data_IF_764992928768
#
_entry.id   IF_764992928768
#
_cell.length_a   1.000
_cell.length_b   1.000
_cell.length_c   1.000
_cell.angle_alpha   90.00
_cell.angle_beta   90.00
_cell.angle_gamma   90.00
#
_symmetry.space_group_name_H-M   'P 1'
#
loop_
_entity.id
_entity.type
_entity.pdbx_description
1 polymer ?
#
# COMPACT_ATOMS: atom_id res chain seq x y z
N UNK A 1 16.24 -25.08 -24.21
CA UNK A 1 16.56 -23.67 -23.42
C UNK A 1 15.82 -23.86 -22.28
N UNK A 2 16.50 -23.59 -21.16
CA UNK A 2 15.87 -24.60 -19.88
C UNK A 2 15.35 -23.29 -19.15
N UNK A 3 14.09 -24.10 -18.91
CA UNK A 3 13.21 -22.60 -18.42
C UNK A 3 13.95 -22.73 -16.56
N UNK A 4 14.35 -21.18 -16.41
CA UNK A 4 14.76 -20.87 -14.86
C UNK A 4 13.26 -21.08 -13.91
N UNK A 5 13.13 -22.12 -13.05
CA UNK A 5 12.18 -22.06 -11.62
C UNK A 5 12.39 -20.85 -11.30
N UNK A 6 11.72 -19.76 -11.04
CA UNK A 6 12.20 -18.84 -9.76
C UNK A 6 11.75 -19.99 -8.84
N UNK A 7 12.67 -20.15 -7.37
CA UNK A 7 12.11 -20.62 -6.47
C UNK A 7 11.74 -19.38 -5.84
N UNK A 8 10.48 -19.53 -5.36
CA UNK A 8 9.50 -18.98 -4.57
C UNK A 8 10.41 -18.42 -3.20
N UNK A 9 10.61 -17.46 -2.99
CA UNK A 9 11.14 -17.07 -1.55
C UNK A 9 9.49 -17.41 -0.49
N UNK A 10 9.76 -18.11 0.57
CA UNK A 10 8.54 -18.30 1.27
C UNK A 10 8.18 -17.15 1.89
N UNK A 11 6.82 -16.51 1.36
CA UNK A 11 6.56 -15.44 2.10
C UNK A 11 6.50 -15.18 3.48
N UNK A 12 7.23 -14.48 4.24
CA UNK A 12 7.44 -14.16 5.38
C UNK A 12 6.12 -13.38 6.26
N UNK A 13 6.19 -14.09 7.10
CA UNK A 13 4.10 -13.52 7.38
C UNK A 13 4.37 -12.80 7.97
N UNK A 14 3.84 -11.50 7.40
CA UNK A 14 3.44 -10.29 8.43
C UNK A 14 2.27 -9.79 8.76
N UNK A 15 1.14 -10.80 8.92
CA UNK A 15 -0.22 -10.77 9.83
C UNK A 15 -0.57 -11.84 10.85
N UNK A 16 -1.57 -11.74 11.62
CA UNK A 16 -1.85 -12.70 12.38
C UNK A 16 -0.60 -13.21 13.67
N UNK A 17 -0.84 -14.50 14.34
CA UNK A 17 0.22 -14.51 15.50
C UNK A 17 1.30 -15.06 14.77
N UNK A 18 1.66 -15.40 13.49
CA UNK A 18 2.93 -15.83 13.10
C UNK A 18 3.62 -14.29 12.56
N UNK A 19 2.97 -13.41 12.18
CA UNK A 19 3.52 -11.47 11.90
C UNK A 19 3.81 -11.34 13.54
N UNK A 20 3.14 -11.17 14.32
CA UNK A 20 3.60 -11.29 15.70
C UNK A 20 5.30 -11.67 16.26
N UNK A 21 5.37 -13.19 16.14
CA UNK A 21 6.52 -14.07 16.07
C UNK A 21 7.68 -13.08 15.31
N UNK A 22 7.19 -13.01 14.23
CA UNK A 22 8.32 -12.60 13.50
C UNK A 22 8.75 -10.81 13.31
N UNK A 23 7.73 -9.92 13.66
CA UNK A 23 8.20 -8.86 14.13
C UNK A 23 9.17 -8.84 15.46
N UNK A 24 8.74 -9.69 16.53
CA UNK A 24 9.20 -9.91 17.85
C UNK A 24 10.76 -10.38 16.96
N UNK A 25 10.64 -11.57 16.57
CA UNK A 25 12.23 -11.55 16.13
C UNK A 25 12.90 -10.84 15.29
N UNK A 26 12.53 -9.99 14.42
CA UNK A 26 13.37 -8.79 14.13
C UNK A 26 13.79 -7.74 14.92
N UNK A 27 12.43 -7.35 15.45
CA UNK A 27 12.84 -6.10 16.80
C UNK A 27 14.46 -6.43 17.79
N UNK A 28 14.43 -7.80 17.73
CA UNK A 28 15.18 -8.18 18.87
C UNK A 28 16.30 -8.43 18.35
N UNK A 29 16.73 -8.45 17.22
CA UNK A 29 17.93 -8.34 16.09
C UNK A 29 18.42 -7.25 15.90
N UNK A 30 17.92 -5.84 15.85
CA UNK A 30 17.87 -4.92 15.49
C UNK A 30 18.27 -4.07 16.95
N UNK A 31 17.15 -4.42 17.95
CA UNK A 31 17.75 -3.79 19.47
C UNK A 31 19.17 -4.19 19.89
N UNK A 32 19.16 -5.29 19.67
CA UNK A 32 20.66 -6.29 20.35
C UNK A 32 22.35 -6.27 19.29
N UNK A 33 21.61 -5.18 18.07
CA UNK A 33 22.77 -4.85 17.55
C UNK A 33 23.81 -4.13 18.33
N UNK A 34 23.62 -3.11 19.19
CA UNK A 34 24.56 -2.50 19.43
C UNK A 34 25.79 -3.07 19.86
N UNK A 35 26.77 -2.77 19.82
CA UNK A 35 28.41 -2.94 19.48
C UNK A 35 28.85 -3.68 20.97
N UNK A 36 28.06 -4.21 21.67
CA UNK A 36 28.20 -5.14 22.91
C UNK A 36 27.78 -6.47 22.76
N UNK A 37 27.06 -6.48 21.75
CA UNK A 37 26.95 -7.86 22.15
C UNK A 37 27.64 -9.39 21.82
N UNK A 38 27.51 -10.50 22.25
CA UNK A 38 28.76 -11.29 21.49
C UNK A 38 28.10 -12.23 20.68
N UNK A 39 28.83 -12.36 19.78
CA UNK A 39 28.89 -12.80 18.53
C UNK A 39 28.01 -14.20 18.49
N UNK A 40 27.78 -15.35 20.03
CA UNK A 40 27.34 -16.23 19.56
C UNK A 40 25.73 -16.38 19.92
N UNK A 41 25.08 -14.50 20.87
CA UNK A 41 23.87 -14.35 21.06
C UNK A 41 23.36 -13.73 19.76
N UNK A 42 24.05 -12.81 18.22
CA UNK A 42 23.82 -12.55 17.54
C UNK A 42 23.66 -13.37 16.35
N UNK A 43 24.52 -14.47 16.15
CA UNK A 43 23.88 -15.87 15.50
C UNK A 43 23.24 -15.96 15.41
N UNK A 44 22.91 -16.44 16.67
CA UNK A 44 21.44 -17.07 17.23
C UNK A 44 20.24 -16.54 16.90
N UNK A 45 20.39 -15.22 17.25
CA UNK A 45 18.99 -14.07 16.69
C UNK A 45 18.99 -14.15 15.19
N UNK A 46 19.97 -14.57 14.51
CA UNK A 46 19.72 -14.53 12.50
C UNK A 46 19.30 -15.77 12.52
N UNK A 47 19.68 -16.60 13.14
CA UNK A 47 18.99 -18.22 12.86
C UNK A 47 17.08 -17.93 13.13
N UNK A 48 17.09 -17.40 14.35
CA UNK A 48 15.64 -17.32 14.65
C UNK A 48 14.89 -16.80 13.97
N UNK A 49 15.55 -15.52 13.44
CA UNK A 49 14.92 -14.75 12.18
C UNK A 49 14.33 -15.57 11.06
N UNK A 50 15.65 -15.90 10.57
CA UNK A 50 15.28 -17.09 9.02
C UNK A 50 15.22 -18.57 9.68
N UNK A 51 14.04 -19.08 10.55
CA UNK A 51 14.53 -20.65 10.35
C UNK A 51 14.36 -21.36 9.21
N UNK A 52 15.58 -21.68 8.52
CA UNK A 52 15.73 -22.50 7.87
C UNK A 52 14.71 -24.14 8.13
N UNK A 53 14.01 -24.41 7.38
CA UNK A 53 13.11 -25.97 7.30
C UNK A 53 14.47 -26.90 7.39
N UNK A 54 14.62 -26.67 8.61
CA UNK A 54 15.51 -28.00 8.92
C UNK A 54 15.02 -29.20 8.85
N UNK A 55 15.06 -30.18 8.06
CA UNK A 55 13.96 -32.03 7.78
C UNK A 55 14.35 -32.68 9.17
N UNK A 56 14.18 -31.69 10.43
CA UNK A 56 13.96 -33.01 12.04
C UNK A 56 12.36 -33.23 11.84
N UNK A 57 12.76 -34.41 11.34
CA UNK A 57 11.64 -35.67 12.10
C UNK A 57 11.21 -35.28 13.16
N UNK A 58 10.93 -34.38 14.01
CA UNK A 58 10.43 -34.29 15.22
C UNK A 58 8.94 -33.61 15.43
N UNK A 59 8.06 -34.42 15.79
CA UNK A 59 6.63 -34.14 15.60
C UNK A 59 5.79 -33.20 16.39
N UNK A 60 6.49 -32.93 17.45
CA UNK A 60 6.69 -32.01 18.35
C UNK A 60 7.09 -30.87 18.51
N UNK A 61 8.29 -30.33 17.62
CA UNK A 61 8.58 -29.21 17.33
C UNK A 61 8.00 -28.34 16.24
N UNK A 62 7.46 -29.36 15.01
CA UNK A 62 6.62 -28.93 13.79
C UNK A 62 5.37 -28.30 14.15
N UNK A 63 4.72 -28.18 15.63
CA UNK A 63 3.75 -27.22 15.65
C UNK A 63 4.13 -26.28 16.39
N UNK A 64 5.53 -25.76 17.31
CA UNK A 64 5.90 -25.03 17.71
C UNK A 64 6.61 -23.94 16.89
N UNK A 65 5.82 -22.61 17.29
CA UNK A 65 5.88 -21.40 16.24
C UNK A 65 6.99 -20.73 17.16
N UNK A 66 7.55 -20.70 18.49
CA UNK A 66 8.44 -20.27 19.50
C UNK A 66 9.42 -21.57 20.22
N UNK A 67 10.22 -21.34 20.00
CA UNK A 67 11.34 -21.74 21.24
C UNK A 67 11.33 -21.56 22.45
N UNK A 68 11.75 -22.47 23.34
CA UNK A 68 11.77 -22.10 25.15
C UNK A 68 12.80 -20.73 25.18
N UNK A 69 13.64 -20.86 24.31
CA UNK A 69 14.87 -19.86 24.80
C UNK A 69 14.04 -18.04 24.20
N UNK A 70 13.02 -18.39 23.24
CA UNK A 70 12.45 -17.14 22.83
C UNK A 70 11.51 -16.43 23.69
N UNK A 71 10.97 -17.30 24.34
CA UNK A 71 9.58 -17.30 25.58
C UNK A 71 10.68 -16.01 26.43
N UNK A 72 12.08 -16.68 27.31
CA UNK A 72 13.03 -16.33 28.03
C UNK A 72 12.93 -14.85 27.81
N UNK A 73 13.36 -14.66 26.71
CA UNK A 73 14.25 -13.66 26.03
C UNK A 73 13.23 -12.03 25.96
N UNK A 74 11.91 -12.58 26.09
CA UNK A 74 10.70 -11.48 26.15
C UNK A 74 10.65 -10.67 27.41
N UNK A 75 11.17 -11.21 29.04
CA UNK A 75 10.91 -10.90 29.97
C UNK A 75 12.10 -9.70 30.41
N UNK A 76 12.62 -9.28 29.41
CA UNK A 76 13.79 -8.06 29.58
C UNK A 76 13.79 -7.50 28.64
N UNK A 77 12.54 -6.46 28.08
CA UNK A 77 12.28 -6.07 26.93
C UNK A 77 12.04 -3.95 27.27
N UNK A 78 13.03 -3.11 26.52
CA UNK A 78 12.55 -1.86 27.17
C UNK A 78 11.98 -1.17 25.97
N UNK A 79 11.02 -0.44 26.66
CA UNK A 79 9.98 0.18 26.46
C UNK A 79 10.39 1.18 24.97
N UNK A 80 11.29 2.04 25.39
CA UNK A 80 11.88 3.28 24.82
C UNK A 80 12.62 2.46 23.20
N UNK A 81 12.98 1.48 23.03
CA UNK A 81 13.67 0.41 21.80
C UNK A 81 11.86 0.12 21.42
N UNK A 82 10.97 -0.44 22.09
CA UNK A 82 9.88 -0.96 21.42
C UNK A 82 9.18 0.07 20.58
N UNK A 83 9.16 1.72 21.00
CA UNK A 83 8.27 2.78 20.34
C UNK A 83 9.32 3.32 18.92
N UNK A 84 10.49 3.06 18.48
CA UNK A 84 11.28 3.03 17.76
C UNK A 84 11.29 2.27 16.96
N UNK A 85 11.23 1.10 17.54
CA UNK A 85 10.25 -0.44 16.20
C UNK A 85 9.54 -0.06 15.69
N UNK A 86 8.56 0.38 16.62
CA UNK A 86 6.89 0.43 15.89
C UNK A 86 7.31 1.60 15.09
N UNK A 87 7.52 2.86 14.96
CA UNK A 87 7.62 3.76 14.53
C UNK A 87 8.63 3.16 12.98
N UNK A 88 10.02 2.53 13.22
CA UNK A 88 10.67 1.95 12.07
C UNK A 88 9.25 1.39 10.99
N UNK A 89 8.58 0.16 11.66
CA UNK A 89 8.12 -0.68 10.70
C UNK A 89 7.24 -0.04 10.22
N UNK A 90 6.55 1.07 10.51
CA UNK A 90 5.34 2.17 9.93
C UNK A 90 6.10 2.81 8.64
N UNK A 91 7.61 3.30 9.02
CA UNK A 91 8.17 4.14 8.06
C UNK A 91 8.59 3.08 6.56
N UNK A 92 9.35 1.91 7.21
CA UNK A 92 9.25 1.34 6.18
C UNK A 92 8.54 0.57 5.11
N UNK A 93 7.35 0.26 5.64
CA UNK A 93 5.73 0.13 5.14
C UNK A 93 5.81 1.23 4.10
N UNK A 94 5.75 2.51 4.28
CA UNK A 94 5.45 3.57 3.54
C UNK A 94 6.61 4.14 2.51
N UNK A 95 7.72 3.54 2.88
CA UNK A 95 8.75 3.55 1.75
C UNK A 95 9.01 2.70 0.92
N UNK A 96 8.40 1.02 0.92
CA UNK A 96 8.06 -0.06 0.13
C UNK A 96 7.01 0.12 -0.56
N UNK A 97 5.83 1.06 0.13
CA UNK A 97 4.70 1.12 -1.25
C UNK A 97 4.73 2.85 -1.76
N UNK A 98 5.43 3.45 -1.29
CA UNK A 98 5.79 4.86 -2.06
C UNK A 98 6.56 4.98 -3.45
N UNK A 99 7.01 3.82 -3.78
CA UNK A 99 7.96 3.77 -4.75
C UNK A 99 7.05 3.99 -6.28
N UNK A 100 7.10 4.16 -7.43
CA UNK A 100 6.62 3.94 -8.72
C UNK A 100 6.61 4.90 -9.88
N UNK A 101 6.25 5.22 -10.74
CA UNK A 101 5.99 6.21 -11.31
C UNK A 101 5.19 7.71 -11.01
N UNK A 102 5.63 8.64 -11.22
CA UNK A 102 5.05 9.67 -10.96
C UNK A 102 4.02 10.39 -12.06
N UNK A 103 2.93 10.80 -11.85
CA UNK A 103 2.25 11.49 -12.83
C UNK A 103 1.68 12.92 -12.62
N UNK A 104 1.87 13.71 -13.67
CA UNK A 104 1.68 15.25 -13.00
C UNK A 104 0.03 15.99 -13.78
N UNK A 105 -0.54 14.68 -14.26
CA UNK A 105 -1.82 15.51 -15.48
C UNK A 105 -2.68 13.82 -15.85
N UNK A 106 -3.76 14.02 -16.00
CA UNK A 106 -4.78 13.11 -16.68
C UNK A 106 -4.89 12.97 -17.88
N UNK A 107 -4.29 11.94 -18.38
CA UNK A 107 -4.23 11.05 -19.35
C UNK A 107 -5.88 10.94 -20.53
N UNK A 108 -5.66 11.45 -21.72
CA UNK A 108 -6.61 11.14 -22.72
C UNK A 108 -6.13 9.43 -22.92
N UNK A 109 -7.25 8.68 -23.21
CA UNK A 109 -7.02 7.45 -24.26
C UNK A 109 -8.50 7.66 -25.15
N UNK A 110 -7.36 7.44 -26.62
CA UNK A 110 -7.97 7.63 -27.44
C UNK A 110 -8.93 6.54 -28.02
N UNK A 111 -8.10 5.24 -27.75
CA UNK A 111 -8.84 3.81 -28.06
C UNK A 111 -8.77 2.74 -27.45
N UNK A 112 -9.81 1.39 -27.56
CA UNK A 112 -9.85 0.53 -26.76
C UNK A 112 -8.19 -0.23 -25.92
N UNK A 113 -7.54 0.06 -27.50
CA UNK A 113 -5.75 -0.30 -27.47
C UNK A 113 -5.00 0.35 -26.05
N UNK A 114 -5.16 1.57 -26.55
CA UNK A 114 -4.52 2.43 -25.52
C UNK A 114 -4.88 2.16 -24.10
N UNK A 115 -6.28 1.96 -23.66
CA UNK A 115 -6.97 1.71 -22.72
C UNK A 115 -5.83 0.84 -21.87
N UNK A 116 -6.36 -0.92 -22.46
CA UNK A 116 -5.60 -2.02 -22.50
C UNK A 116 -4.18 -2.33 -22.24
N UNK A 117 -3.64 -1.25 -23.22
CA UNK A 117 -1.95 -1.30 -22.80
C UNK A 117 -1.50 -0.59 -21.09
N UNK A 118 -2.66 1.01 -21.54
CA UNK A 118 -2.67 1.30 -19.75
C UNK A 118 -2.65 0.26 -18.59
N UNK A 119 -3.75 -0.53 -18.50
CA UNK A 119 -4.12 -1.53 -17.60
C UNK A 119 -2.94 -2.18 -17.73
N UNK A 120 -2.38 -3.12 -18.51
CA UNK A 120 -1.80 -4.12 -18.60
C UNK A 120 -0.32 -4.04 -18.33
N UNK A 121 0.38 -2.93 -19.07
CA UNK A 121 1.48 -2.54 -18.85
C UNK A 121 2.15 -1.69 -17.77
N UNK A 122 1.79 -1.30 -17.06
CA UNK A 122 1.88 -0.40 -15.76
C UNK A 122 2.59 -0.70 -14.71
N UNK A 123 3.44 -0.15 -13.91
CA UNK A 123 3.95 -0.65 -12.62
C UNK A 123 3.08 -0.89 -11.73
N UNK A 124 3.20 -2.61 -11.20
CA UNK A 124 2.40 -3.63 -10.36
C UNK A 124 1.66 -2.66 -9.51
N UNK A 125 2.87 -1.49 -8.85
CA UNK A 125 2.29 -0.64 -7.38
C UNK A 125 0.88 0.46 -7.69
N UNK A 126 1.26 0.98 -9.03
CA UNK A 126 0.37 2.09 -9.70
C UNK A 126 -0.94 1.33 -9.24
N UNK A 127 -1.88 2.36 -8.83
CA UNK A 127 -3.44 2.50 -9.20
C UNK A 127 -3.91 3.35 -9.98
N UNK A 128 -4.44 2.97 -11.11
CA UNK A 128 -5.04 3.33 -12.32
C UNK A 128 -6.58 3.84 -11.96
N UNK A 129 -6.76 5.21 -12.91
CA UNK A 129 -8.12 5.67 -12.22
C UNK A 129 -8.65 6.09 -13.75
N UNK A 130 -9.60 5.46 -14.36
CA UNK A 130 -10.11 5.65 -15.29
C UNK A 130 -11.67 6.06 -15.46
N UNK A 131 -11.83 7.56 -15.57
CA UNK A 131 -12.82 7.89 -16.34
C UNK A 131 -13.77 7.74 -17.39
N UNK A 132 -14.73 6.85 -17.85
CA UNK A 132 -15.32 6.52 -18.89
C UNK A 132 -16.67 7.52 -18.81
N UNK A 133 -16.41 8.46 -19.95
CA UNK A 133 -17.72 9.93 -19.94
C UNK A 133 -17.85 10.42 -21.69
N UNK A 134 -18.95 10.91 -21.37
CA UNK A 134 -19.02 11.69 -22.94
C UNK A 134 -19.45 13.21 -22.46
N UNK A 135 -19.04 13.84 -23.85
CA UNK A 135 -19.43 15.57 -23.14
C UNK A 135 -20.36 16.04 -22.89
N UNK A 136 -21.42 15.48 -23.69
CA UNK A 136 -22.93 15.28 -23.45
C UNK A 136 -23.94 15.48 -22.31
N UNK A 137 -22.88 14.20 -21.34
CA UNK A 137 -23.36 13.77 -20.01
C UNK A 137 -22.85 15.21 -19.22
N UNK A 138 -24.22 15.15 -18.24
CA UNK A 138 -23.86 16.41 -16.99
C UNK A 138 -23.02 15.43 -15.91
N UNK A 139 -22.14 16.27 -15.42
CA UNK A 139 -21.28 15.84 -14.18
C UNK A 139 -20.49 15.13 -14.49
N UNK A 140 -19.59 15.01 -16.55
CA UNK A 140 -18.67 14.59 -17.27
C UNK A 140 -17.45 15.64 -16.93
N UNK A 141 -18.07 16.88 -17.03
CA UNK A 141 -16.93 17.99 -17.16
C UNK A 141 -16.74 18.36 -15.71
N UNK A 142 -17.46 18.39 -14.73
CA UNK A 142 -16.97 18.46 -12.84
C UNK A 142 -16.08 16.93 -12.97
N UNK A 143 -16.43 16.06 -13.23
CA UNK A 143 -15.18 15.12 -12.79
C UNK A 143 -13.81 15.11 -13.26
N UNK A 144 -14.38 15.74 -14.82
CA UNK A 144 -12.63 15.80 -14.93
C UNK A 144 -12.26 17.07 -14.75
N UNK A 145 -13.23 17.99 -14.49
CA UNK A 145 -12.21 18.94 -13.54
C UNK A 145 -11.40 18.83 -12.06
N UNK A 146 -12.28 17.95 -11.59
CA UNK A 146 -12.01 17.32 -9.66
C UNK A 146 -10.71 16.20 -10.27
N UNK A 147 -10.48 15.29 -11.39
CA UNK A 147 -9.46 14.59 -11.52
C UNK A 147 -8.15 15.57 -11.95
N UNK A 148 -8.42 16.36 -12.62
CA UNK A 148 -7.22 17.53 -12.97
C UNK A 148 -6.40 17.98 -11.71
N UNK A 149 -7.19 18.36 -10.75
CA UNK A 149 -6.76 18.56 -9.73
C UNK A 149 -6.66 17.27 -8.67
N UNK A 150 -7.01 16.36 -8.21
CA UNK A 150 -6.54 15.50 -7.60
C UNK A 150 -4.93 14.51 -8.47
N UNK A 151 -4.93 15.08 -9.40
CA UNK A 151 -3.96 14.09 -10.22
C UNK A 151 -2.35 15.12 -9.52
N UNK A 152 -2.40 15.94 -8.84
CA UNK A 152 -1.21 17.09 -8.00
C UNK A 152 -1.43 16.65 -6.63
N UNK A 153 -2.77 16.07 -6.17
CA UNK A 153 -2.38 15.30 -5.06
C UNK A 153 -2.19 14.08 -4.77
N UNK A 154 -1.71 13.62 -5.58
CA UNK A 154 -2.17 12.11 -6.03
C UNK A 154 -0.98 11.34 -6.98
N UNK A 155 0.06 12.12 -7.21
CA UNK A 155 1.09 11.64 -8.29
C UNK A 155 1.52 10.34 -8.55
N UNK A 156 1.21 9.57 -7.06
CA UNK A 156 1.93 7.59 -7.42
C UNK A 156 0.92 7.55 -8.21
N UNK A 157 -0.93 8.09 -8.57
CA UNK A 157 -2.21 7.29 -9.02
C UNK A 157 -2.07 7.36 -10.79
N UNK A 158 -1.95 6.71 -11.52
CA UNK A 158 -2.71 7.66 -12.27
C UNK A 158 -3.78 7.63 -13.21
N UNK A 159 -4.56 8.66 -13.08
CA UNK A 159 -5.66 9.43 -13.76
C UNK A 159 -5.55 9.31 -15.25
N UNK A 160 -6.64 8.74 -15.58
CA UNK A 160 -6.79 8.42 -17.48
C UNK A 160 -8.47 8.98 -17.49
N UNK A 161 -8.88 9.12 -18.66
CA UNK A 161 -9.95 9.76 -19.28
C UNK A 161 -10.44 9.03 -20.53
N UNK A 162 -11.41 8.50 -20.70
CA UNK A 162 -11.52 7.55 -22.21
C UNK A 162 -13.15 8.20 -22.50
N UNK A 163 -13.33 8.69 -23.86
CA UNK A 163 -14.26 9.06 -24.50
C UNK A 163 -15.36 7.43 -24.46
N UNK A 164 -16.62 7.17 -23.75
CA UNK A 164 -17.36 6.25 -24.50
C UNK A 164 -17.49 5.80 -25.78
N UNK A 165 -17.00 6.37 -26.94
CA UNK A 165 -17.51 5.84 -28.35
C UNK A 165 -15.98 5.36 -28.05
N UNK A 166 -14.76 5.77 -27.83
CA UNK A 166 -13.56 5.44 -28.42
C UNK A 166 -13.28 3.94 -27.17
N UNK A 167 -13.97 3.68 -26.35
CA UNK A 167 -13.37 2.34 -25.47
C UNK A 167 -13.62 0.74 -26.38
N UNK A 168 -14.61 1.22 -27.63
CA UNK A 168 -14.51 -0.28 -28.73
C UNK A 168 -16.11 -1.04 -27.67
N UNK A 169 -16.54 -0.23 -26.99
CA UNK A 169 -17.65 -1.22 -26.20
C UNK A 169 -18.50 -0.25 -25.73
N UNK A 170 -18.91 1.10 -26.88
CA UNK A 170 -19.72 1.94 -26.97
C UNK A 170 -21.37 1.55 -26.44
N UNK A 171 -21.66 0.66 -27.34
CA UNK A 171 -23.12 0.08 -26.77
C UNK A 171 -23.51 -0.29 -25.22
N UNK A 172 -22.15 -0.59 -24.97
CA UNK A 172 -22.26 -0.56 -23.15
C UNK A 172 -22.34 0.73 -22.28
N UNK A 173 -21.82 1.58 -22.65
CA UNK A 173 -21.59 3.04 -22.18
C UNK A 173 -22.09 3.66 -22.49
N UNK A 174 -24.09 3.12 -22.50
CA UNK A 174 -25.11 4.37 -22.51
C UNK A 174 -24.92 5.76 -21.85
N UNK A 175 -26.19 6.65 -22.48
CA UNK A 175 -26.47 7.90 -21.16
C UNK A 175 -26.44 7.45 -19.72
N UNK A 176 -27.23 6.43 -19.21
CA UNK A 176 -27.98 6.02 -18.21
C UNK A 176 -26.76 5.54 -17.62
N UNK A 177 -25.50 5.19 -18.17
CA UNK A 177 -24.59 4.52 -17.16
C UNK A 177 -23.29 5.79 -16.59
N UNK A 178 -23.41 6.70 -17.37
CA UNK A 178 -22.08 7.31 -17.18
C UNK A 178 -22.59 8.63 -16.56
N UNK A 179 -21.12 9.59 -16.17
CA UNK A 179 -19.89 8.69 -15.87
C UNK A 179 -19.77 7.52 -15.09
N UNK A 180 -19.20 6.95 -15.61
CA UNK A 180 -18.33 5.87 -14.96
C UNK A 180 -17.32 5.81 -14.19
N UNK A 181 -16.60 5.70 -13.39
CA UNK A 181 -15.00 5.19 -13.03
C UNK A 181 -14.84 3.87 -12.47
N UNK A 182 -13.61 3.83 -13.31
CA UNK A 182 -13.15 2.45 -13.31
C UNK A 182 -11.69 2.34 -12.42
N UNK A 183 -11.42 1.70 -11.33
CA UNK A 183 -9.69 1.50 -11.01
C UNK A 183 -9.29 0.72 -10.75
N UNK A 184 -7.87 0.05 -11.37
CA UNK A 184 -7.52 -1.10 -11.60
C UNK A 184 -5.91 -0.52 -10.95
N UNK A 185 -5.49 -1.94 -10.67
CA UNK A 185 -4.18 -2.58 -10.18
C UNK A 185 -3.62 -3.56 -9.96
N UNK A 186 -2.15 -3.38 -11.10
CA UNK A 186 -1.61 -4.79 -11.40
C UNK A 186 -2.39 -5.94 -12.30
N UNK A 187 -3.05 -5.08 -13.39
CA UNK A 187 -3.94 -5.66 -14.27
C UNK A 187 -5.65 -6.22 -13.76
N UNK A 188 -5.52 -6.14 -12.76
CA UNK A 188 -6.96 -6.47 -11.65
C UNK A 188 -7.95 -4.88 -11.49
N UNK A 189 -9.17 -5.16 -11.90
CA UNK A 189 -10.13 -4.48 -11.61
C UNK A 189 -10.59 -4.45 -10.12
N UNK A 190 -10.25 -3.44 -9.03
CA UNK A 190 -10.67 -3.11 -7.86
C UNK A 190 -12.40 -2.44 -7.56
N UNK A 191 -12.78 -1.43 -8.60
CA UNK A 191 -13.95 -1.04 -8.45
C UNK A 191 -14.34 -0.29 -9.57
N UNK A 192 -15.54 -0.79 -9.75
CA UNK A 192 -16.43 -0.13 -10.61
C UNK A 192 -17.46 0.92 -10.42
N UNK A 193 -17.90 1.97 -10.86
CA UNK A 193 -18.31 2.91 -10.41
C UNK A 193 -19.29 3.29 -11.33
N UNK A 194 -20.27 2.96 -11.62
CA UNK A 194 -21.69 3.34 -12.57
C UNK A 194 -22.28 4.51 -11.78
N UNK A 195 -22.50 5.33 -13.24
CA UNK A 195 -22.99 6.72 -12.62
C UNK A 195 -22.03 7.41 -11.12
N UNK A 196 -21.06 7.77 -11.07
CA UNK A 196 -20.22 7.75 -10.12
C UNK A 196 -21.23 8.69 -9.55
N UNK A 197 -21.48 10.30 -10.73
CA UNK A 197 -22.28 10.91 -9.76
C UNK A 197 -23.33 11.48 -9.08
N UNK A 198 -24.26 10.01 -8.84
CA UNK A 198 -25.25 9.59 -8.46
C UNK A 198 -24.73 9.47 -6.43
N UNK A 199 -23.26 9.66 -6.52
CA UNK A 199 -23.05 9.22 -5.20
C UNK A 199 -22.53 10.36 -4.76
N UNK A 200 -22.42 11.70 -5.25
CA UNK A 200 -21.59 12.75 -4.88
C UNK A 200 -22.88 13.55 -4.84
N UNK A 201 -22.85 15.15 -4.15
CA UNK A 201 -23.88 15.86 -3.98
C UNK A 201 -24.29 16.46 -5.70
N UNK A 202 -24.90 17.51 -6.01
CA UNK A 202 -25.62 17.56 -7.11
C UNK A 202 -24.37 18.84 -7.92
N UNK A 203 -23.82 19.31 -6.60
CA UNK A 203 -22.57 20.37 -6.97
C UNK A 203 -21.21 19.62 -6.33
N UNK A 204 -20.42 19.25 -6.83
CA UNK A 204 -19.64 18.55 -5.96
C UNK A 204 -18.09 18.91 -6.85
N UNK A 205 -16.83 18.99 -6.16
CA UNK A 205 -15.26 19.44 -6.30
C UNK A 205 -14.45 17.90 -5.81
N UNK A 206 -13.63 18.44 -5.94
CA UNK A 206 -11.81 17.39 -5.51
C UNK A 206 -11.92 16.88 -4.52
N UNK A 207 -12.36 17.59 -3.28
CA UNK A 207 -12.67 16.81 -2.21
C UNK A 207 -13.52 15.66 -1.70
N UNK A 208 -15.31 15.62 -2.41
CA UNK A 208 -16.46 15.13 -2.70
C UNK A 208 -15.45 13.64 -3.42
N UNK A 209 -14.82 13.75 -4.33
CA UNK A 209 -14.25 12.64 -5.36
C UNK A 209 -13.26 11.81 -4.38
N UNK A 210 -12.41 12.94 -3.66
CA UNK A 210 -11.37 12.15 -3.11
C UNK A 210 -12.57 11.34 -1.68
N UNK A 211 -12.67 11.97 -1.06
CA UNK A 211 -13.65 11.20 0.05
C UNK A 211 -14.45 10.27 -0.39
N UNK A 212 -15.17 9.74 -1.48
CA UNK A 212 -15.65 9.02 -1.75
C UNK A 212 -14.85 7.81 -2.47
N UNK A 213 -13.34 7.88 -2.83
CA UNK A 213 -12.45 6.72 -3.51
C UNK A 213 -12.02 6.83 -2.24
N UNK A 214 -11.83 7.22 -1.41
CA UNK A 214 -11.13 7.11 0.07
C UNK A 214 -11.98 6.01 0.98
N UNK A 215 -13.36 6.11 1.00
CA UNK A 215 -14.27 5.89 1.60
C UNK A 215 -14.10 3.80 1.38
N UNK A 216 -13.10 3.49 0.15
CA UNK A 216 -13.38 2.55 -0.72
C UNK A 216 -11.92 1.86 -0.50
N UNK A 217 -10.94 2.60 0.10
CA UNK A 217 -9.86 2.24 0.22
C UNK A 217 -8.74 2.73 -1.05
N UNK A 218 -9.59 3.31 -2.29
CA UNK A 218 -8.91 3.22 -3.49
C UNK A 218 -8.33 4.96 -3.58
N UNK A 219 -7.37 5.46 -2.58
CA UNK A 219 -6.19 6.24 -3.04
C UNK A 219 -5.03 6.03 -2.29
N UNK A 220 -4.14 6.03 -2.17
CA UNK A 220 -3.03 5.92 -1.14
C UNK A 220 -3.20 7.16 -0.24
N UNK A 221 -2.18 7.30 0.92
CA UNK A 221 -2.22 7.85 1.40
C UNK A 221 -1.14 9.14 1.03
N UNK A 222 -1.92 10.66 1.66
CA UNK A 222 -1.24 11.10 0.97
C UNK A 222 0.29 11.76 1.36
N UNK A 223 1.32 11.72 0.94
CA UNK A 223 2.30 11.98 1.53
C UNK A 223 2.23 13.29 2.21
N UNK A 224 2.15 13.11 3.48
CA UNK A 224 1.80 14.19 4.38
C UNK A 224 3.37 14.63 4.97
N UNK A 225 4.24 15.79 4.20
CA UNK A 225 5.46 16.44 4.76
C UNK A 225 5.47 16.36 6.40
N UNK A 226 6.06 15.17 6.74
CA UNK A 226 6.03 15.20 8.24
C UNK A 226 5.78 16.30 8.78
N UNK A 227 4.77 17.12 9.41
CA UNK A 227 4.67 17.90 10.66
C UNK A 227 5.40 17.40 11.91
N UNK A 228 6.57 18.52 12.17
CA UNK A 228 7.41 18.66 12.73
C UNK A 228 6.48 18.72 14.29
N UNK A 229 5.89 17.60 15.10
CA UNK A 229 5.22 17.67 16.12
C UNK A 229 5.53 16.31 16.54
N UNK A 230 6.20 16.40 18.08
CA UNK A 230 6.33 17.34 19.77
C UNK A 230 7.76 17.02 20.02
N UNK A 231 8.74 18.14 19.99
CA UNK A 231 9.94 18.22 21.02
C UNK A 231 9.54 19.36 21.85
N UNK A 232 8.05 18.88 22.71
CA UNK A 232 7.84 19.32 24.40
C UNK A 232 7.34 18.47 24.96
N UNK A 233 7.41 18.17 26.02
CA UNK A 233 7.51 17.94 27.03
C UNK A 233 8.42 17.32 28.02
N UNK A 234 9.80 17.13 28.50
CA UNK A 234 10.48 16.45 29.83
C UNK A 234 11.59 17.44 30.17
N UNK A 235 10.84 18.81 30.21
CA UNK A 235 11.87 19.33 31.35
C UNK A 235 12.05 18.79 33.05
N UNK A 236 12.65 18.02 32.89
CA UNK A 236 12.96 17.37 34.86
C UNK A 236 12.65 18.96 35.64
N UNK A 237 11.41 19.08 36.31
CA UNK A 237 10.90 18.86 37.67
C UNK A 237 11.73 18.63 38.92
N UNK A 238 13.13 19.41 38.97
CA UNK A 238 13.81 19.40 40.21
C UNK A 238 13.31 20.04 40.99
N UNK A 239 12.27 19.28 42.10
CA UNK A 239 12.16 19.67 43.27
C UNK A 239 13.51 19.63 44.49
N UNK A 240 13.95 20.88 44.70
CA UNK A 240 14.69 20.96 45.92
C UNK A 240 14.28 20.18 47.03
#
# INVERSE_FOLDING_TARGET
MSAQVQEEEPLEPHTGPKGVIHDWRKFKLESEDHESTPQKKRELLRQMSNPKSNNDDNPDRINRKMSIQEYEMIQEEDEQCLRKYRRQCMQEMHDRLSFGPKFDSVFELDSSEAFLKTIEKEHRLTLIIVHIYDDAIKGCDALNNCLNSLVVEYPSVKFCRIRASATGAGERFSDDVLPSVLVYRAGEMLGNFICVTKHLNEEFFPADVENFLNEYGLLPEKEFAACPDDEEDDEEIGVE
#
